data_IF_377614037578
#
_entry.id   IF_377614037578
#
_cell.length_a   1.000
_cell.length_b   1.000
_cell.length_c   1.000
_cell.angle_alpha   90.00
_cell.angle_beta   90.00
_cell.angle_gamma   90.00
#
_symmetry.space_group_name_H-M   'P 1'
#
loop_
_entity.id
_entity.type
_entity.pdbx_description
1 polymer ?
#
# COMPACT_ATOMS: atom_id res chain seq x y z
N UNK A 1 15.70 8.22 8.82
CA UNK A 1 14.86 8.44 7.52
C UNK A 1 14.66 7.13 6.61
N UNK A 2 13.74 7.22 6.24
CA UNK A 2 13.43 5.80 5.41
C UNK A 2 12.94 6.21 3.84
N UNK A 3 12.50 6.54 3.51
CA UNK A 3 12.94 6.78 1.97
C UNK A 3 13.87 6.99 1.19
N UNK A 4 13.41 6.13 0.11
CA UNK A 4 14.11 5.67 -1.20
C UNK A 4 13.61 5.78 -2.84
N UNK A 5 12.51 4.15 -2.53
CA UNK A 5 12.09 4.27 -4.05
C UNK A 5 11.09 5.34 -4.72
N UNK A 6 10.38 6.19 -3.51
CA UNK A 6 9.25 6.97 -3.83
C UNK A 6 9.72 8.32 -4.30
N UNK A 7 10.74 8.53 -3.91
CA UNK A 7 11.10 10.02 -4.25
C UNK A 7 12.42 10.12 -5.47
N UNK A 8 13.22 8.97 -5.49
CA UNK A 8 13.16 8.66 -6.72
C UNK A 8 12.73 8.29 -8.13
N UNK A 9 11.20 7.66 -7.68
CA UNK A 9 9.83 7.96 -8.56
C UNK A 9 9.75 9.22 -8.84
N UNK A 10 9.52 9.96 -7.66
CA UNK A 10 8.90 11.32 -8.21
C UNK A 10 10.20 12.31 -8.55
N UNK A 11 11.13 12.09 -9.07
CA UNK A 11 12.84 12.70 -9.64
C UNK A 11 12.35 12.26 -11.30
N UNK A 12 12.31 10.73 -11.49
CA UNK A 12 11.95 10.33 -12.72
C UNK A 12 10.48 10.91 -13.05
N UNK A 13 9.54 10.84 -12.43
CA UNK A 13 7.96 11.94 -13.29
C UNK A 13 7.78 13.30 -12.87
N UNK A 14 8.97 13.93 -12.50
CA UNK A 14 9.03 15.58 -12.64
C UNK A 14 9.32 16.10 -14.42
N UNK A 15 10.20 14.63 -14.72
CA UNK A 15 10.68 15.01 -15.87
C UNK A 15 9.63 14.79 -17.46
N UNK A 16 7.97 14.50 -16.78
CA UNK A 16 7.27 14.12 -17.67
C UNK A 16 6.15 15.09 -16.74
N UNK A 17 5.90 16.01 -16.19
CA UNK A 17 5.29 17.10 -15.22
C UNK A 17 4.55 16.81 -14.34
N UNK A 18 5.03 16.01 -13.09
CA UNK A 18 5.39 15.85 -11.77
C UNK A 18 5.07 16.85 -11.17
N UNK A 19 3.59 17.83 -10.58
CA UNK A 19 4.34 18.82 -9.63
C UNK A 19 3.86 18.39 -7.82
N UNK A 20 3.20 17.96 -8.40
CA UNK A 20 2.41 17.60 -6.99
C UNK A 20 2.87 16.03 -5.92
N UNK A 21 3.33 15.99 -4.89
CA UNK A 21 3.89 14.91 -4.03
C UNK A 21 2.92 14.68 -2.70
N UNK A 22 2.51 13.18 -2.69
CA UNK A 22 2.30 13.13 -0.87
C UNK A 22 3.04 12.48 0.28
N UNK A 23 2.70 12.49 0.84
CA UNK A 23 3.94 11.74 2.30
C UNK A 23 2.74 11.59 3.59
N UNK A 24 2.74 10.90 4.35
CA UNK A 24 2.81 10.88 5.23
C UNK A 24 3.65 11.40 6.56
N UNK A 25 2.97 12.02 7.48
CA UNK A 25 3.77 12.99 9.06
C UNK A 25 4.59 11.77 9.65
N UNK A 26 4.70 10.40 9.49
CA UNK A 26 4.98 9.22 10.74
C UNK A 26 4.73 8.01 9.72
N UNK A 27 5.59 7.07 10.11
CA UNK A 27 5.41 5.67 9.27
C UNK A 27 4.88 4.65 11.02
N UNK A 28 4.56 3.44 10.50
CA UNK A 28 4.01 2.21 11.75
C UNK A 28 5.07 2.90 12.92
N UNK A 29 4.14 2.89 13.88
CA UNK A 29 4.85 2.92 15.40
C UNK A 29 5.80 4.32 15.52
N UNK A 30 5.30 4.98 14.79
CA UNK A 30 6.14 6.58 14.68
C UNK A 30 6.99 7.11 14.06
N UNK A 31 7.69 5.79 13.56
CA UNK A 31 8.78 5.87 12.98
C UNK A 31 9.29 7.40 12.22
N UNK A 32 9.91 7.96 12.14
CA UNK A 32 10.18 9.66 11.40
C UNK A 32 10.54 9.04 9.90
N UNK A 33 9.55 8.68 9.10
CA UNK A 33 8.97 8.75 7.30
C UNK A 33 8.71 9.69 7.09
N UNK A 34 8.62 11.05 6.87
CA UNK A 34 8.37 12.28 6.10
C UNK A 34 9.47 12.82 5.14
N UNK A 35 8.65 13.15 3.96
CA UNK A 35 8.98 13.31 2.83
C UNK A 35 9.12 14.59 1.78
N UNK A 36 8.67 15.43 3.09
CA UNK A 36 8.54 17.17 2.47
C UNK A 36 9.79 17.77 2.63
N UNK A 37 10.90 17.65 3.28
CA UNK A 37 12.07 18.21 2.57
C UNK A 37 13.03 17.59 1.70
N UNK A 38 12.78 16.16 0.85
CA UNK A 38 13.08 15.75 -0.42
C UNK A 38 11.98 16.65 -1.37
N UNK A 39 11.00 16.40 -1.61
CA UNK A 39 10.07 17.49 -1.82
C UNK A 39 10.35 18.95 -2.57
N UNK A 40 10.90 19.56 -1.07
CA UNK A 40 11.02 20.86 -1.27
C UNK A 40 12.62 20.79 -2.10
N UNK A 41 13.44 19.87 -1.89
CA UNK A 41 14.79 20.36 -2.65
C UNK A 41 14.38 19.66 -4.42
N UNK A 42 13.56 19.31 -4.62
CA UNK A 42 12.79 18.54 -6.03
C UNK A 42 12.24 20.06 -6.56
N UNK A 43 11.91 21.13 -5.47
CA UNK A 43 10.79 21.45 -6.04
C UNK A 43 9.57 21.08 -6.13
N UNK A 44 8.83 20.47 -5.59
CA UNK A 44 7.50 19.96 -5.88
C UNK A 44 6.73 20.16 -4.56
N UNK A 45 5.24 20.28 -5.19
CA UNK A 45 4.37 20.88 -3.76
C UNK A 45 4.08 19.59 -3.08
N UNK A 46 4.45 19.65 -1.73
CA UNK A 46 4.10 18.38 -0.47
C UNK A 46 2.92 18.71 -0.28
N UNK A 47 1.68 17.31 -0.42
CA UNK A 47 1.13 17.85 0.81
C UNK A 47 1.52 16.22 1.88
N UNK A 48 1.13 16.96 3.39
CA UNK A 48 1.68 16.06 4.20
C UNK A 48 0.25 15.65 4.93
N UNK A 49 0.22 14.30 5.14
CA UNK A 49 -0.96 13.33 5.86
C UNK A 49 -0.85 12.70 6.78
N UNK A 50 -1.92 13.12 7.47
CA UNK A 50 -1.64 11.64 8.97
C UNK A 50 -1.55 10.42 8.51
N UNK A 51 -1.25 9.63 9.27
CA UNK A 51 -1.21 7.99 9.03
C UNK A 51 -2.45 7.47 10.17
N UNK A 52 -3.13 6.72 9.14
CA UNK A 52 -4.58 6.25 9.43
C UNK A 52 -4.42 5.36 10.69
N UNK A 53 -4.83 5.42 11.27
CA UNK A 53 -5.20 4.89 12.85
C UNK A 53 -3.97 4.96 13.51
N UNK A 54 -3.16 5.71 13.35
CA UNK A 54 -1.83 5.78 14.39
C UNK A 54 -2.35 6.44 15.80
N UNK A 55 -3.21 6.33 16.17
CA UNK A 55 -3.61 6.66 17.92
C UNK A 55 -4.17 5.69 18.56
N UNK A 56 -4.69 4.42 17.54
CA UNK A 56 -5.68 3.33 17.59
C UNK A 56 -4.60 1.83 17.06
N UNK A 57 -3.42 2.30 17.10
CA UNK A 57 -2.32 0.92 16.90
C UNK A 57 -1.79 0.27 18.56
N UNK A 58 -2.25 -0.90 18.23
CA UNK A 58 -1.74 -1.89 19.33
C UNK A 58 -0.58 -2.76 19.31
N UNK A 59 0.27 -2.69 19.14
CA UNK A 59 1.65 -3.37 19.54
C UNK A 59 1.51 -5.01 19.72
N UNK A 60 1.38 -6.09 18.68
CA UNK A 60 1.31 -7.16 18.57
C UNK A 60 2.71 -7.91 18.29
N UNK A 61 3.22 -8.66 18.62
CA UNK A 61 4.68 -9.50 18.23
C UNK A 61 5.36 -8.19 18.14
N UNK A 62 6.03 -7.92 16.95
CA UNK A 62 6.81 -7.08 16.25
C UNK A 62 6.51 -5.88 15.47
N UNK A 63 5.10 -6.30 15.25
CA UNK A 63 4.47 -4.94 14.47
C UNK A 63 3.64 -4.13 15.53
N UNK A 64 2.68 -3.21 14.52
CA UNK A 64 1.55 -2.67 14.88
C UNK A 64 0.36 -2.22 13.82
N UNK A 65 -0.91 -2.80 15.25
CA UNK A 65 -1.94 -3.56 13.94
C UNK A 65 -3.38 -2.46 14.14
N UNK A 66 -4.07 -2.26 13.63
CA UNK A 66 -5.20 -1.27 14.09
C UNK A 66 -6.79 -2.65 14.31
N UNK A 67 -7.10 -2.58 15.26
CA UNK A 67 -8.60 -3.44 15.35
C UNK A 67 -9.51 -2.71 14.07
N UNK A 68 -10.12 -2.82 12.85
CA UNK A 68 -10.96 -2.22 12.33
C UNK A 68 -12.40 -1.73 12.71
N UNK A 69 -12.54 -2.40 13.82
CA UNK A 69 -14.09 -2.54 14.85
C UNK A 69 -13.98 -0.96 15.68
N UNK A 70 -12.27 -0.56 15.97
CA UNK A 70 -12.23 0.88 16.38
C UNK A 70 -12.59 1.94 15.49
N UNK A 71 -12.50 1.86 14.36
CA UNK A 71 -12.36 2.74 14.04
C UNK A 71 -13.97 3.62 13.65
N UNK A 72 -14.04 4.81 13.76
CA UNK A 72 -15.32 5.65 13.18
C UNK A 72 -15.79 5.39 11.56
N UNK A 73 -17.24 4.69 12.09
CA UNK A 73 -18.38 4.31 11.29
C UNK A 73 -18.38 5.15 9.59
N UNK A 74 -17.82 6.63 9.67
CA UNK A 74 -17.94 6.96 8.18
C UNK A 74 -16.47 7.08 7.73
N UNK A 75 -15.28 6.72 8.70
CA UNK A 75 -13.78 6.66 8.07
C UNK A 75 -13.30 5.10 7.37
N UNK A 76 -14.83 4.23 8.14
CA UNK A 76 -14.55 2.84 7.86
C UNK A 76 -15.40 2.21 6.90
N UNK A 77 -16.62 3.09 6.32
CA UNK A 77 -17.14 2.87 5.16
C UNK A 77 -15.96 4.04 3.86
N UNK A 78 -15.05 5.08 3.96
CA UNK A 78 -14.26 4.79 3.26
C UNK A 78 -13.25 3.67 2.97
N UNK A 79 -12.71 3.06 3.81
CA UNK A 79 -11.98 2.06 3.76
C UNK A 79 -12.37 0.93 3.05
N UNK A 80 -13.81 0.56 3.20
CA UNK A 80 -14.11 -0.42 2.11
C UNK A 80 -13.83 -1.32 0.87
N UNK A 81 -13.21 -0.05 0.27
CA UNK A 81 -12.90 -0.38 -1.33
C UNK A 81 -11.28 -0.96 -0.87
N UNK A 82 -10.58 -1.44 0.48
CA UNK A 82 -9.81 -1.67 0.59
C UNK A 82 -9.84 -3.30 1.36
N UNK A 83 -11.21 -3.29 1.87
CA UNK A 83 -11.37 -4.45 2.66
C UNK A 83 -12.27 -5.39 1.89
N UNK A 84 -12.54 -5.11 0.52
CA UNK A 84 -12.85 -5.93 -0.60
C UNK A 84 -11.63 -6.87 -1.24
N UNK A 85 -10.05 -6.61 -0.93
CA UNK A 85 -9.43 -7.34 -1.76
C UNK A 85 -9.31 -8.83 -0.50
N UNK A 86 -8.82 -10.13 -0.85
CA UNK A 86 -8.58 -10.91 -0.31
C UNK A 86 -7.04 -10.88 0.10
N UNK A 87 -6.82 -10.25 -0.12
CA UNK A 87 -5.26 -10.18 0.48
C UNK A 87 -4.98 -8.96 1.20
N UNK A 88 -3.47 -8.74 2.07
CA UNK A 88 -3.93 -7.61 2.76
C UNK A 88 -4.05 -6.23 2.70
N UNK A 89 -4.57 -5.54 3.42
CA UNK A 89 -4.92 -4.30 3.40
C UNK A 89 -3.94 -3.44 3.90
N UNK A 90 -2.74 -3.37 2.94
CA UNK A 90 -1.98 -2.58 3.70
C UNK A 90 -1.89 -1.20 3.03
N UNK A 91 -2.55 -0.71 1.98
CA UNK A 91 -2.83 0.48 1.42
C UNK A 91 -3.65 1.70 1.97
N UNK A 92 -4.31 0.94 3.21
CA UNK A 92 -5.08 1.92 3.70
C UNK A 92 -4.99 3.70 3.95
N UNK A 93 -3.27 3.15 4.17
CA UNK A 93 -2.82 4.91 4.47
C UNK A 93 -3.06 6.05 3.51
N UNK A 94 -3.73 5.08 2.26
CA UNK A 94 -3.46 6.13 1.33
C UNK A 94 -5.00 7.05 0.54
N UNK A 95 -6.06 6.32 1.58
CA UNK A 95 -7.58 6.96 1.46
C UNK A 95 -7.63 8.22 2.51
N UNK A 96 -6.64 8.64 3.04
CA UNK A 96 -6.07 10.27 3.85
C UNK A 96 -5.77 11.33 2.56
N UNK A 97 -5.80 10.71 1.59
CA UNK A 97 -5.30 11.69 0.31
C UNK A 97 -6.08 11.53 -0.67
N UNK A 98 -7.80 10.98 -0.80
CA UNK A 98 -8.54 11.01 -1.42
C UNK A 98 -8.53 11.96 -2.28
N UNK A 99 -8.83 13.03 -2.13
CA UNK A 99 -9.08 14.54 -2.83
C UNK A 99 -7.81 14.80 -3.45
N UNK A 100 -6.39 14.35 -3.19
CA UNK A 100 -5.22 14.57 -4.48
C UNK A 100 -5.33 13.43 -5.79
N UNK A 101 -6.00 12.07 -5.25
CA UNK A 101 -5.83 11.00 -5.83
C UNK A 101 -7.04 11.20 -6.88
N UNK A 102 -7.82 11.74 -7.04
CA UNK A 102 -9.04 11.84 -7.41
C UNK A 102 -8.68 11.84 -9.01
N UNK A 103 -9.19 11.03 -9.84
CA UNK A 103 -8.92 11.49 -11.37
C UNK A 103 -7.24 11.41 -11.66
N UNK A 104 -6.45 11.18 -10.78
CA UNK A 104 -4.68 11.34 -11.00
C UNK A 104 -4.79 9.91 -11.68
N UNK A 105 -3.06 10.49 -11.95
CA UNK A 105 -2.32 9.33 -12.60
C UNK A 105 -1.62 9.46 -11.34
N UNK A 106 -1.13 8.51 -10.58
CA UNK A 106 -0.51 8.04 -9.44
C UNK A 106 0.53 7.10 -9.51
N UNK A 107 1.95 7.70 -9.25
CA UNK A 107 3.15 7.43 -9.42
C UNK A 107 3.27 6.63 -7.89
N UNK A 108 4.30 5.31 -7.73
CA UNK A 108 4.61 5.21 -6.19
C UNK A 108 6.09 4.64 -6.46
N UNK A 109 6.45 4.29 -5.68
CA UNK A 109 7.78 3.13 -5.73
C UNK A 109 7.89 1.62 -5.44
N UNK A 110 6.20 1.11 -5.25
CA UNK A 110 6.25 -0.02 -5.13
C UNK A 110 6.69 -1.22 -5.98
N UNK A 111 7.05 -2.04 -5.30
CA UNK A 111 7.98 -3.16 -6.23
C UNK A 111 9.09 -2.69 -6.36
N UNK A 112 9.67 -1.18 -6.20
CA UNK A 112 11.22 -0.52 -6.02
C UNK A 112 12.02 -2.04 -5.49
N UNK A 113 11.93 -2.12 -4.16
CA UNK A 113 12.47 -3.05 -3.21
C UNK A 113 13.35 -4.53 -4.14
N UNK A 114 12.36 -4.54 -4.92
CA UNK A 114 13.03 -6.23 -5.93
C UNK A 114 13.46 -5.73 -7.22
N UNK A 115 13.31 -4.54 -7.42
CA UNK A 115 13.53 -4.19 -9.04
C UNK A 115 15.06 -3.72 -8.95
N UNK A 116 15.02 -2.61 -8.19
CA UNK A 116 16.39 -1.97 -8.09
C UNK A 116 17.10 -2.33 -7.11
N UNK A 117 16.94 -3.55 -6.61
CA UNK A 117 17.48 -3.78 -5.31
C UNK A 117 19.15 -4.68 -5.86
N UNK A 118 19.70 -4.97 -4.88
CA UNK A 118 21.01 -5.84 -5.62
C UNK A 118 20.88 -7.36 -5.44
N UNK A 119 19.51 -7.55 -4.52
CA UNK A 119 19.54 -9.20 -4.26
C UNK A 119 18.25 -9.86 -5.46
N UNK A 120 18.65 -11.17 -5.16
CA UNK A 120 18.14 -11.82 -6.81
C UNK A 120 16.54 -11.90 -6.00
N UNK A 121 15.78 -11.20 -5.77
CA UNK A 121 13.97 -11.35 -5.64
C UNK A 121 12.86 -11.50 -6.86
N UNK A 122 13.40 -10.81 -7.75
CA UNK A 122 12.34 -10.80 -9.08
C UNK A 122 12.95 -11.48 -9.75
N UNK A 123 12.42 -12.98 -10.36
CA UNK A 123 12.90 -13.37 -11.63
C UNK A 123 12.45 -13.53 -12.94
N UNK A 124 12.57 -14.11 -14.23
CA UNK A 124 12.14 -13.23 -15.29
C UNK A 124 10.81 -13.11 -15.37
N UNK A 125 9.83 -13.74 -14.65
CA UNK A 125 8.19 -13.98 -14.39
C UNK A 125 7.94 -12.93 -13.32
N UNK A 126 8.72 -11.62 -13.36
CA UNK A 126 8.17 -10.98 -12.65
C UNK A 126 7.59 -11.18 -11.18
N UNK A 127 8.19 -12.14 -10.28
CA UNK A 127 7.41 -12.85 -9.02
C UNK A 127 7.33 -11.39 -8.14
N UNK A 128 5.88 -10.94 -7.36
CA UNK A 128 6.08 -10.45 -6.40
C UNK A 128 6.38 -10.78 -5.45
N UNK A 129 6.51 -9.75 -4.34
CA UNK A 129 7.95 -9.99 -3.41
C UNK A 129 7.22 -9.40 -1.97
N UNK A 130 5.71 -8.53 -2.00
CA UNK A 130 5.05 -8.06 -0.61
C UNK A 130 3.78 -7.81 -1.95
N UNK A 131 2.42 -7.54 -1.09
CA UNK A 131 1.22 -6.93 -1.19
C UNK A 131 1.11 -5.14 -2.11
N UNK A 132 1.57 -4.90 -1.95
CA UNK A 132 1.78 -3.29 -2.31
C UNK A 132 0.87 -3.38 -3.42
N UNK A 133 0.26 -2.34 -3.21
CA UNK A 133 -1.08 -1.71 -4.08
C UNK A 133 -2.29 -3.02 -4.30
N UNK A 134 -1.90 -4.24 -3.57
CA UNK A 134 -2.76 -4.88 -4.09
C UNK A 134 -4.17 -4.56 -3.46
N UNK A 135 -4.50 -3.98 -2.33
CA UNK A 135 -5.52 -3.85 -1.34
C UNK A 135 -6.23 -2.21 -2.83
N UNK A 136 -5.83 -1.94 -3.71
CA UNK A 136 -5.88 -0.51 -4.32
C UNK A 136 -6.97 -0.42 -5.50
N UNK A 137 -7.30 -2.10 -5.45
CA UNK A 137 -8.06 -2.14 -6.93
C UNK A 137 -9.67 -1.63 -6.54
N UNK A 138 -10.44 -1.52 -5.78
CA UNK A 138 -11.46 -1.63 -5.96
C UNK A 138 -11.29 0.36 -5.31
N UNK A 139 -10.50 0.47 -4.72
CA UNK A 139 -10.31 2.21 -4.03
C UNK A 139 -10.43 2.70 -5.26
N UNK A 140 -9.32 2.45 -6.50
CA UNK A 140 -8.92 3.42 -7.67
C UNK A 140 -9.86 3.29 -8.64
N UNK A 141 -10.98 2.31 -8.59
CA UNK A 141 -11.49 2.62 -9.31
C UNK A 141 -13.14 3.31 -9.21
N UNK A 142 -13.18 3.26 -7.48
CA UNK A 142 -14.17 4.28 -6.55
C UNK A 142 -13.50 5.66 -6.85
N UNK A 143 -12.20 6.11 -7.11
CA UNK A 143 -11.73 7.65 -7.15
C UNK A 143 -11.07 7.52 -8.72
N UNK A 144 -11.92 6.52 -9.73
CA UNK A 144 -11.35 7.32 -11.04
C UNK A 144 -9.84 7.55 -11.06
N UNK A 145 -8.73 6.78 -10.77
CA UNK A 145 -7.16 7.38 -10.44
C UNK A 145 -6.50 5.69 -11.14
N UNK A 146 -5.30 6.16 -12.20
CA UNK A 146 -4.65 4.98 -12.29
C UNK A 146 -3.35 4.74 -11.78
N UNK A 147 -2.93 3.91 -11.49
CA UNK A 147 -2.03 3.83 -10.47
C UNK A 147 -0.63 2.98 -11.45
N UNK A 148 0.21 3.83 -11.44
CA UNK A 148 2.01 3.70 -12.07
C UNK A 148 2.70 3.21 -11.19
N UNK A 149 3.23 1.90 -10.93
CA UNK A 149 4.41 1.75 -10.00
C UNK A 149 5.60 2.01 -11.38
N UNK A 150 6.30 3.04 -11.15
CA UNK A 150 7.75 3.24 -11.57
C UNK A 150 8.51 1.91 -11.85
N UNK A 151 8.91 1.57 -10.78
CA UNK A 151 9.62 0.36 -10.67
C UNK A 151 9.01 -0.74 -11.86
N UNK A 152 7.72 -0.73 -12.17
CA UNK A 152 7.50 -1.60 -12.84
C UNK A 152 7.28 -2.10 -14.66
N UNK A 153 7.69 -0.23 -14.39
CA UNK A 153 7.65 0.21 -16.21
C UNK A 153 8.36 -0.59 -17.05
N UNK A 154 9.67 -0.82 -16.49
CA UNK A 154 10.63 -1.78 -17.26
C UNK A 154 11.19 -3.03 -16.51
N UNK A 155 10.15 -3.44 -15.67
CA UNK A 155 10.54 -4.61 -15.12
C UNK A 155 10.80 -6.12 -16.10
N UNK A 156 10.45 -5.97 -16.97
CA UNK A 156 10.16 -7.60 -17.97
C UNK A 156 12.15 -7.09 -18.32
N UNK A 157 12.88 -5.91 -18.29
CA UNK A 157 14.56 -6.16 -18.15
C UNK A 157 15.13 -6.28 -16.77
N UNK A 158 14.54 -7.02 -15.94
CA UNK A 158 15.08 -6.55 -14.66
C UNK A 158 16.32 -7.58 -14.86
N UNK A 159 16.84 -8.08 -15.68
CA UNK A 159 18.64 -8.92 -15.97
C UNK A 159 19.32 -7.64 -16.22
N UNK A 160 18.96 -6.60 -17.38
CA UNK A 160 19.32 -5.83 -17.67
C UNK A 160 19.93 -4.29 -16.57
N UNK A 161 18.80 -4.34 -15.60
CA UNK A 161 18.62 -3.42 -14.54
C UNK A 161 19.36 -3.51 -13.30
N UNK A 162 19.18 -5.49 -13.27
CA UNK A 162 20.72 -6.04 -11.97
C UNK A 162 22.03 -5.49 -12.33
N UNK A 163 21.90 -5.86 -14.13
CA UNK A 163 23.49 -5.50 -14.69
C UNK A 163 24.19 -3.90 -14.34
N UNK A 164 22.71 -2.98 -14.80
CA UNK A 164 23.28 -1.51 -13.82
C UNK A 164 23.55 -1.32 -12.89
N UNK A 165 22.53 -1.96 -11.59
CA UNK A 165 23.06 -2.02 -10.39
C UNK A 165 24.04 -2.94 -9.70
N UNK A 166 24.68 -3.50 -10.52
CA UNK A 166 25.89 -4.09 -10.09
C UNK A 166 27.26 -3.53 -10.80
N UNK A 167 26.95 -2.76 -11.57
CA UNK A 167 28.06 -1.73 -12.50
C UNK A 167 28.93 -1.25 -11.60
N UNK A 168 29.79 -0.65 -12.10
CA UNK A 168 31.25 -0.10 -11.65
C UNK A 168 30.85 1.67 -11.27
N UNK A 169 30.22 1.94 -12.52
CA UNK A 169 29.18 3.26 -12.53
C UNK A 169 28.48 3.11 -11.15
N UNK A 170 27.88 2.56 -10.42
CA UNK A 170 27.05 2.07 -9.13
C UNK A 170 27.82 2.69 -8.01
N UNK A 171 29.09 1.83 -8.29
CA UNK A 171 29.93 1.76 -6.90
C UNK A 171 29.90 3.43 -6.17
N UNK A 172 30.09 4.62 -6.57
CA UNK A 172 29.56 5.56 -5.59
C UNK A 172 28.86 5.74 -4.68
N UNK A 173 27.38 5.51 -5.45
CA UNK A 173 26.14 5.44 -4.72
C UNK A 173 26.18 3.90 -3.84
N UNK A 174 26.62 3.35 -3.91
CA UNK A 174 26.30 1.93 -2.72
C UNK A 174 27.00 2.51 -1.52
N UNK A 175 26.22 2.50 -0.78
CA UNK A 175 26.46 2.26 1.33
C UNK A 175 26.33 1.12 2.20
N UNK A 176 26.57 0.00 1.03
CA UNK A 176 26.34 -1.40 1.72
C UNK A 176 25.10 -1.46 2.52
N UNK A 177 25.00 -2.77 3.17
CA UNK A 177 23.79 -2.97 3.77
C UNK A 177 22.82 -3.64 3.44
N UNK A 178 21.99 -4.21 3.93
CA UNK A 178 21.06 -4.99 3.36
C UNK A 178 20.00 -4.23 2.83
N UNK A 179 19.87 -3.33 2.95
CA UNK A 179 19.05 -1.96 1.98
C UNK A 179 19.66 -1.67 1.06
N UNK A 180 20.80 -1.11 0.22
CA UNK A 180 21.69 -0.51 -0.34
C UNK A 180 20.64 -1.09 -1.81
N UNK A 181 20.84 0.41 -2.60
CA UNK A 181 19.50 0.59 -3.74
C UNK A 181 20.37 1.78 -4.68
N UNK A 182 21.43 1.19 -5.49
CA UNK A 182 22.20 1.95 -5.79
C UNK A 182 21.73 3.49 -6.81
N UNK A 183 20.79 2.52 -7.40
CA UNK A 183 20.38 3.38 -8.84
C UNK A 183 19.09 4.17 -8.49
N UNK A 184 18.07 4.54 -7.36
CA UNK A 184 17.35 5.24 -6.69
C UNK A 184 18.46 6.25 -5.97
N UNK A 185 19.39 6.28 -5.25
CA UNK A 185 20.26 6.78 -5.09
C UNK A 185 20.93 7.64 -5.98
N UNK A 186 21.49 7.49 -7.10
CA UNK A 186 21.98 8.06 -7.98
C UNK A 186 21.29 9.21 -8.20
N UNK A 187 19.61 8.45 -8.59
CA UNK A 187 18.74 9.92 -9.63
C UNK A 187 18.52 10.74 -8.45
N UNK A 188 18.27 10.29 -7.13
CA UNK A 188 18.56 11.65 -6.00
C UNK A 188 19.96 12.54 -5.86
N UNK A 189 20.81 11.70 -5.52
CA UNK A 189 22.22 12.41 -5.31
C UNK A 189 22.52 13.20 -6.77
N UNK A 190 22.40 12.60 -8.12
CA UNK A 190 22.27 13.26 -9.20
C UNK A 190 21.14 15.27 -9.29
N UNK A 191 20.06 14.75 -8.81
CA UNK A 191 18.79 15.61 -8.66
C UNK A 191 18.88 16.94 -7.20
N UNK A 192 20.32 17.13 -6.93
CA UNK A 192 20.87 17.69 -5.53
C UNK A 192 19.80 17.09 -4.19
N UNK A 193 19.79 16.28 -3.98
CA UNK A 193 19.11 15.63 -2.80
C UNK A 193 20.75 15.05 -2.13
N UNK A 194 20.79 15.77 -0.75
CA UNK A 194 21.96 15.24 -0.21
C UNK A 194 21.56 13.92 0.40
N UNK A 195 22.71 12.88 0.23
CA UNK A 195 23.19 11.11 0.58
C UNK A 195 22.90 11.64 2.05
N UNK A 196 22.83 12.13 3.37
CA UNK A 196 22.06 11.90 4.41
C UNK A 196 20.43 11.88 4.35
N UNK A 197 19.87 12.33 3.50
CA UNK A 197 18.78 12.21 3.30
C UNK A 197 17.89 10.90 2.92
N UNK A 198 18.69 10.20 2.01
CA UNK A 198 18.35 8.90 1.54
C UNK A 198 17.96 7.73 2.85
N UNK A 199 17.31 7.29 2.75
CA UNK A 199 16.74 6.04 3.82
C UNK A 199 17.61 5.36 4.34
N UNK A 200 18.26 4.78 5.21
CA UNK A 200 19.07 3.92 5.58
C UNK A 200 18.22 2.60 6.20
N UNK A 201 17.10 2.57 6.50
CA UNK A 201 16.01 1.84 6.83
C UNK A 201 14.61 1.53 6.48
N UNK A 202 13.72 0.52 6.36
CA UNK A 202 12.60 0.17 5.82
C UNK A 202 11.81 1.21 6.32
N UNK A 203 11.08 2.30 6.09
CA UNK A 203 10.08 3.01 6.72
C UNK A 203 8.60 2.55 6.15
N UNK A 204 7.36 2.39 6.90
CA UNK A 204 6.62 1.34 6.57
C UNK A 204 5.43 2.61 6.85
N UNK A 205 4.29 2.83 5.87
CA UNK A 205 3.48 3.68 5.85
C UNK A 205 2.38 2.48 6.14
N UNK A 206 2.57 1.49 5.53
CA UNK A 206 1.17 0.55 5.81
C UNK A 206 0.61 0.34 6.98
N UNK A 207 -0.91 0.68 7.04
CA UNK A 207 -1.92 0.03 8.17
C UNK A 207 -2.26 -1.15 7.83
N UNK A 208 -1.75 -1.59 9.48
CA UNK A 208 -1.92 -3.53 9.28
C UNK A 208 -3.44 -3.87 10.14
N UNK A 209 -4.36 -4.55 9.62
CA UNK A 209 -5.38 -5.16 10.31
C UNK A 209 -5.45 -6.37 10.42
N UNK A 210 -4.58 -7.14 9.97
CA UNK A 210 -4.52 -8.56 10.18
C UNK A 210 -2.91 -8.88 10.59
N UNK A 211 -3.34 -10.28 11.33
CA UNK A 211 -1.90 -10.88 11.55
C UNK A 211 -1.67 -12.23 10.30
N UNK A 212 -2.55 -12.73 9.73
CA UNK A 212 -2.70 -13.34 8.29
C UNK A 212 -3.30 -13.19 7.37
N UNK A 213 -2.70 -13.18 6.33
CA UNK A 213 -3.41 -12.49 4.73
C UNK A 213 -4.66 -12.99 4.26
N UNK A 214 -4.92 -14.49 4.52
CA UNK A 214 -5.68 -15.17 3.79
C UNK A 214 -6.90 -16.22 4.66
N UNK A 215 -6.33 -16.46 5.88
CA UNK A 215 -6.76 -17.60 6.79
C UNK A 215 -8.26 -17.37 6.95
N UNK A 216 -8.95 -18.61 7.28
CA UNK A 216 -10.36 -17.93 7.93
C UNK A 216 -10.90 -18.05 9.36
N UNK A 217 -8.94 -19.08 9.53
CA UNK A 217 -9.43 -19.25 10.46
C UNK A 217 -7.88 -18.80 11.56
N UNK A 218 -8.11 -17.79 12.73
CA UNK A 218 -6.70 -17.72 13.71
C UNK A 218 -5.99 -19.12 13.53
N UNK A 219 -4.44 -18.82 13.70
CA UNK A 219 -4.14 -19.50 14.38
C UNK A 219 -3.87 -20.93 15.62
N UNK A 220 -4.02 -21.99 15.82
CA UNK A 220 -4.64 -22.36 16.78
C UNK A 220 -4.32 -22.03 18.33
N UNK A 221 -2.56 -21.78 17.65
CA UNK A 221 -1.96 -20.76 18.70
C UNK A 221 -2.06 -19.61 19.19
N UNK A 222 -3.09 -18.83 18.76
CA UNK A 222 -3.21 -17.18 18.44
C UNK A 222 -3.64 -17.01 20.11
N UNK A 223 -2.99 -15.60 20.56
CA UNK A 223 -3.91 -15.04 21.87
C UNK A 223 -4.92 -14.41 21.72
N UNK A 224 -5.74 -14.52 22.68
CA UNK A 224 -7.30 -13.74 22.19
C UNK A 224 -7.51 -12.38 21.40
N UNK A 225 -6.33 -12.04 21.86
CA UNK A 225 -5.90 -9.96 21.32
C UNK A 225 -6.25 -10.25 19.57
N UNK A 226 -5.03 -11.44 19.20
CA UNK A 226 -4.94 -11.85 17.89
C UNK A 226 -6.05 -12.48 17.36
N UNK A 227 -6.80 -13.24 18.03
CA UNK A 227 -8.45 -13.56 17.57
C UNK A 227 -9.22 -12.44 17.67
N UNK A 228 -9.76 -11.69 17.94
CA UNK A 228 -10.26 -10.55 17.87
C UNK A 228 -9.88 -9.88 17.00
N UNK A 229 -8.90 -9.37 16.50
CA UNK A 229 -8.22 -8.83 15.39
C UNK A 229 -8.76 -9.57 14.25
N UNK A 230 -8.65 -11.11 14.25
CA UNK A 230 -8.79 -11.79 13.35
C UNK A 230 -10.44 -11.41 12.79
N UNK A 231 -11.27 -11.57 13.82
CA UNK A 231 -12.54 -11.76 13.46
C UNK A 231 -13.34 -10.40 12.98
N UNK A 232 -12.46 -9.26 13.95
CA UNK A 232 -13.38 -7.98 13.29
C UNK A 232 -12.89 -7.73 12.16
N UNK A 233 -11.67 -8.01 11.26
CA UNK A 233 -11.07 -7.82 9.85
C UNK A 233 -11.87 -8.54 9.04
N UNK A 234 -12.57 -10.33 9.49
CA UNK A 234 -13.26 -10.97 8.80
C UNK A 234 -14.63 -10.12 8.49
N UNK A 235 -15.16 -9.91 9.65
CA UNK A 235 -16.67 -9.03 9.56
C UNK A 235 -16.64 -8.07 8.67
N UNK A 236 -15.68 -6.90 8.64
CA UNK A 236 -15.34 -5.84 7.85
C UNK A 236 -15.34 -6.59 6.49
N UNK A 237 -14.49 -7.29 6.46
CA UNK A 237 -14.62 -7.54 4.63
C UNK A 237 -15.79 -8.33 4.52
N UNK A 238 -16.32 -9.23 4.86
CA UNK A 238 -18.01 -9.55 4.70
C UNK A 238 -18.75 -8.80 4.02
N UNK A 239 -18.46 -7.13 5.26
CA UNK A 239 -19.78 -6.64 5.07
C UNK A 239 -18.95 -5.32 3.35
N UNK A 240 -17.98 -5.63 3.02
CA UNK A 240 -17.16 -4.91 2.20
C UNK A 240 -17.55 -5.44 0.98
N UNK A 241 -17.51 -6.31 0.63
CA UNK A 241 -17.96 -7.41 -0.51
C UNK A 241 -19.27 -7.73 -0.60
N UNK A 242 -20.22 -7.49 0.46
CA UNK A 242 -21.82 -7.14 0.48
C UNK A 242 -21.80 -5.65 0.22
N UNK A 243 -21.25 -5.26 0.40
CA UNK A 243 -21.69 -3.75 0.25
C UNK A 243 -21.63 -3.18 -1.33
N UNK A 244 -20.00 -3.49 -1.99
CA UNK A 244 -19.93 -2.77 -3.52
C UNK A 244 -20.38 -4.19 -4.58
N UNK A 245 -20.72 -5.07 -3.80
CA UNK A 245 -21.76 -6.16 -4.98
C UNK A 245 -23.16 -5.23 -4.94
N UNK A 246 -23.34 -4.92 -3.97
CA UNK A 246 -24.72 -3.97 -3.83
C UNK A 246 -24.93 -2.67 -4.99
N UNK A 247 -23.63 -2.40 -4.80
CA UNK A 247 -23.16 -0.65 -5.59
C UNK A 247 -22.85 -0.77 -7.01
N UNK A 248 -22.00 -2.22 -7.21
CA UNK A 248 -22.27 -2.53 -8.66
C UNK A 248 -23.64 -2.81 -9.36
N UNK A 249 -24.51 -3.74 -8.72
CA UNK A 249 -25.59 -3.84 -8.92
C UNK A 249 -26.65 -2.83 -9.19
N UNK A 250 -26.37 -1.62 -8.70
CA UNK A 250 -26.76 -0.31 -9.11
C UNK A 250 -26.59 0.24 -10.20
N UNK A 251 -24.85 0.54 -10.15
CA UNK A 251 -24.81 0.89 -11.04
C UNK A 251 -25.08 0.44 -12.80
N UNK A 252 -24.71 -0.74 -12.83
CA UNK A 252 -25.24 -2.03 -13.87
C UNK A 252 -26.80 -1.89 -14.36
N UNK A 253 -27.86 -0.98 -13.02
CA UNK A 253 -28.99 -1.62 -13.44
C UNK A 253 -29.52 -2.95 -13.05
N UNK A 254 -29.00 -3.56 -12.46
CA UNK A 254 -29.24 -5.43 -12.04
C UNK A 254 -29.87 -5.07 -10.72
N UNK A 255 -31.47 -4.75 -11.20
CA UNK A 255 -32.29 -5.02 -10.02
C UNK A 255 -32.19 -5.96 -9.12
N UNK A 256 -32.20 -5.42 -7.58
CA UNK A 256 -31.79 -6.70 -6.17
C UNK A 256 -33.28 -6.91 -6.51
N UNK A 257 -33.58 -8.41 -6.67
CA UNK A 257 -34.46 -8.87 -6.34
C UNK A 257 -34.31 -9.34 -5.12
N UNK A 258 -35.31 -9.07 -3.85
CA UNK A 258 -35.39 -9.58 -2.82
C UNK A 258 -35.02 -11.05 -2.27
N UNK A 259 -34.64 -11.69 -2.00
CA UNK A 259 -34.41 -13.00 -1.44
C UNK A 259 -35.89 -13.12 -1.18
N UNK A 260 -36.69 -13.72 -1.77
CA UNK A 260 -38.10 -14.46 -1.56
C UNK A 260 -37.41 -15.16 -0.11
N UNK A 261 -37.90 -14.61 0.73
CA UNK A 261 -38.02 -15.81 2.29
C UNK A 261 -38.30 -17.31 2.15
N UNK A 262 -37.19 -17.91 1.98
CA UNK A 262 -37.25 -19.77 2.02
C UNK A 262 -38.82 -19.62 2.52
N UNK A 263 -39.27 -20.12 1.62
CA UNK A 263 -40.34 -20.57 2.28
C UNK A 263 -40.10 -21.84 3.13
N UNK A 264 -40.76 -21.98 4.56
CA UNK A 264 -40.66 -23.15 5.06
C UNK A 264 -41.14 -24.43 4.56
N UNK A 265 -39.87 -25.72 4.62
CA UNK A 265 -40.75 -26.58 4.22
C UNK A 265 -41.86 -27.23 4.93
N UNK A 266 -43.09 -27.07 3.77
CA UNK A 266 -44.86 -28.11 4.23
C UNK A 266 -44.18 -28.92 4.94
N UNK A 267 -45.15 -29.23 6.30
CA UNK A 267 -45.08 -30.39 7.46
C UNK A 267 -45.99 -31.36 6.67
N UNK A 268 -45.11 -32.29 6.56
CA UNK A 268 -45.84 -33.73 5.80
C UNK A 268 -47.37 -33.73 6.32
N UNK A 269 -47.81 -33.69 6.24
CA UNK A 269 -49.13 -33.93 6.72
C UNK A 269 -49.64 -35.38 6.36
N UNK A 270 -50.35 -36.09 7.62
CA UNK A 270 -51.08 -37.13 7.93
C UNK A 270 -50.50 -38.99 7.60
#
# INVERSE_FOLDING_TARGET
>A
MYKRHSPACATLARSVGLERVITLEAGRGGAADNGEGIARILGLECRVGPRLGADLETPIHRDHYVDPALLPAGLLADLMPFFSCPETVEDAFLAVFGDELAGAVFFTGFMGGGIWGLKDKVGPQMNRMDNSGASLEEFRKRLGFAHVPIPTIAARHVRTIRAITHSDEMRPYRVGGWYDRPIPRRILEEAGVPREMFGRDKGRGSVLFEISGLAPLAPEDATEEEKRLHRSTLEVRHRAVNTLAREYREILGLSVRPREASREPAAPGM
#
